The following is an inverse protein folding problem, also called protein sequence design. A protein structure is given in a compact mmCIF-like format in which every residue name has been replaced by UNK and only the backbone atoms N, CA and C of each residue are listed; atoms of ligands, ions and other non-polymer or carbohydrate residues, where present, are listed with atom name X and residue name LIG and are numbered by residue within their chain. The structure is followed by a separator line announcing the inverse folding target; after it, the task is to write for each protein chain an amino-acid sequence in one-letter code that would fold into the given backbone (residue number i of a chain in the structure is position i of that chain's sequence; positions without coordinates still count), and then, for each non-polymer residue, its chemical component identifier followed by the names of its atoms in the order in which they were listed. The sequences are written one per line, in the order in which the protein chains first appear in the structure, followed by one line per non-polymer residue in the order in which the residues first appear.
data_IF_709215472161
#
_entry.id   IF_709215472161
#
_cell.length_a   1.000
_cell.length_b   1.000
_cell.length_c   1.000
_cell.angle_alpha   90.00
_cell.angle_beta   90.00
_cell.angle_gamma   90.00
#
_symmetry.space_group_name_H-M   'P 1'
#
loop_
_entity.id
_entity.type
_entity.pdbx_description
1 polymer ?
#
# COMPACT_ATOMS: atom_id res chain seq x y z
N UNK A 1 -2.78 9.26 20.77
CA UNK A 1 -3.49 9.86 19.88
C UNK A 1 -3.98 9.81 18.63
N UNK A 2 -5.29 9.23 17.61
CA UNK A 2 -5.06 8.98 16.36
C UNK A 2 -5.24 9.92 15.79
N UNK A 3 -3.95 10.27 14.54
CA UNK A 3 -3.57 10.95 13.53
C UNK A 3 -5.35 11.11 12.67
N UNK A 4 -5.22 12.29 11.86
CA UNK A 4 -6.36 12.13 10.88
C UNK A 4 -5.45 11.79 9.48
N UNK A 5 -5.84 11.37 9.14
CA UNK A 5 -4.94 10.45 7.32
C UNK A 5 -5.47 11.52 6.47
N UNK A 6 -6.43 12.74 6.62
CA UNK A 6 -6.82 13.50 5.47
C UNK A 6 -5.10 14.76 5.67
N UNK A 7 -5.31 14.87 7.14
CA UNK A 7 -4.37 16.24 7.30
C UNK A 7 -2.81 15.41 6.32
N UNK A 8 -2.39 14.27 6.77
CA UNK A 8 -1.42 13.35 6.71
C UNK A 8 -0.91 13.83 5.15
N UNK A 9 -2.00 13.33 4.39
CA UNK A 9 -2.07 13.03 3.10
C UNK A 9 -1.96 14.52 2.48
N UNK A 10 -2.89 15.48 2.99
CA UNK A 10 -2.79 16.62 2.09
C UNK A 10 -1.64 17.56 3.03
N UNK A 11 -0.69 17.29 3.61
CA UNK A 11 0.57 17.98 3.93
C UNK A 11 1.64 17.20 3.49
N UNK A 12 1.51 15.77 2.86
CA UNK A 12 2.66 15.36 2.32
C UNK A 12 2.28 15.11 0.75
N UNK A 13 2.77 16.33 0.61
CA UNK A 13 3.11 16.77 -1.19
C UNK A 13 3.48 15.51 -2.15
N UNK A 14 4.45 14.47 -1.65
CA UNK A 14 4.48 12.92 -2.26
C UNK A 14 5.12 11.90 -1.53
N UNK A 15 3.53 11.04 -0.30
CA UNK A 15 4.38 9.85 0.04
C UNK A 15 4.61 8.74 -0.42
N UNK A 16 4.63 9.05 -2.12
CA UNK A 16 4.83 8.13 -2.99
C UNK A 16 3.60 6.61 -3.05
N UNK A 17 3.70 5.53 -2.34
CA UNK A 17 2.62 4.97 -2.13
C UNK A 17 2.43 4.05 -1.19
N UNK A 18 0.86 4.52 -0.94
CA UNK A 18 0.88 4.35 0.36
C UNK A 18 -0.26 3.10 0.91
N UNK A 19 0.36 2.24 1.97
CA UNK A 19 -1.09 1.50 2.33
C UNK A 19 -1.01 1.51 3.61
N UNK A 20 -2.52 1.88 3.85
CA UNK A 20 -3.04 2.15 5.28
C UNK A 20 -4.20 0.42 5.66
N UNK A 21 -3.85 -0.11 6.56
CA UNK A 21 -4.37 -1.47 6.90
C UNK A 21 -5.34 -1.13 8.76
N UNK A 22 -6.37 -1.42 8.87
CA UNK A 22 -7.25 -1.27 10.05
C UNK A 22 -8.56 -1.85 10.53
N UNK A 23 -9.39 -1.10 11.08
CA UNK A 23 -10.71 -1.95 11.30
C UNK A 23 -11.26 -0.68 11.59
N UNK A 24 -12.98 -0.77 10.96
CA UNK A 24 -13.70 0.44 11.06
C UNK A 24 -14.28 0.68 12.50
N UNK A 25 -14.38 1.64 12.55
CA UNK A 25 -15.62 2.58 13.29
C UNK A 25 -16.65 1.77 13.79
N UNK A 26 -16.95 1.15 13.18
CA UNK A 26 -18.34 0.17 13.86
C UNK A 26 -17.77 -1.58 14.19
N UNK A 27 -15.97 -1.75 14.05
CA UNK A 27 -15.82 -2.96 14.47
C UNK A 27 -15.98 -3.92 13.61
N UNK A 28 -16.45 -3.68 12.89
CA UNK A 28 -17.04 -4.67 11.98
C UNK A 28 -16.54 -5.58 10.61
N UNK A 29 -15.73 -3.94 10.10
CA UNK A 29 -15.00 -4.65 8.48
C UNK A 29 -13.40 -4.25 8.72
N UNK A 30 -12.78 -5.46 8.67
CA UNK A 30 -11.44 -5.33 8.20
C UNK A 30 -11.30 -3.99 7.12
N UNK A 31 -10.30 -3.29 7.55
CA UNK A 31 -10.39 -2.03 6.50
C UNK A 31 -8.80 -2.18 5.22
N UNK A 32 -8.28 -1.93 4.28
CA UNK A 32 -6.98 -2.17 3.67
C UNK A 32 -7.68 -0.60 2.50
N UNK A 33 -6.48 -0.04 2.22
CA UNK A 33 -6.36 0.64 1.03
C UNK A 33 -4.74 0.56 0.66
N UNK A 34 -5.05 1.34 -0.30
CA UNK A 34 -3.85 0.68 -1.53
C UNK A 34 -3.40 2.22 -2.60
N UNK A 35 -2.42 3.23 -2.48
CA UNK A 35 -2.90 4.42 -4.02
C UNK A 35 -1.04 4.38 -3.78
N UNK A 36 -1.35 4.86 -5.29
CA UNK A 36 -0.12 5.31 -5.90
C UNK A 36 -0.14 6.68 -6.61
N UNK A 37 1.11 7.25 -5.96
CA UNK A 37 1.43 8.67 -6.56
C UNK A 37 2.80 8.47 -7.47
N UNK A 38 2.67 9.67 -7.79
CA UNK A 38 3.81 9.44 -9.33
C UNK A 38 4.22 10.47 -9.36
N UNK A 39 5.64 10.72 -9.78
CA UNK A 39 6.04 12.26 -10.28
C UNK A 39 6.72 12.57 -11.94
N UNK A 40 6.84 11.16 -12.86
CA UNK A 40 7.43 10.77 -13.62
C UNK A 40 6.31 10.83 -14.80
N UNK A 41 6.00 10.81 -15.95
CA UNK A 41 5.26 10.23 -16.96
C UNK A 41 4.93 8.58 -16.81
N UNK A 42 6.31 7.96 -16.68
CA UNK A 42 6.20 6.50 -16.38
C UNK A 42 5.63 6.04 -15.53
N UNK A 43 6.08 6.74 -14.29
CA UNK A 43 4.90 6.19 -12.70
C UNK A 43 3.46 6.56 -12.72
N UNK A 44 2.94 8.00 -13.62
CA UNK A 44 1.71 8.43 -13.78
C UNK A 44 1.13 7.27 -14.65
N UNK A 45 1.85 6.65 -15.42
CA UNK A 45 1.14 6.16 -16.47
C UNK A 45 0.62 4.96 -16.18
N UNK A 46 -0.26 4.11 -14.85
CA UNK A 46 -0.78 2.88 -14.76
C UNK A 46 -2.09 3.63 -13.98
N UNK A 47 -2.99 2.12 -14.20
CA UNK A 47 -4.67 2.54 -13.95
C UNK A 47 -4.59 1.16 -12.99
N UNK A 48 -5.18 0.76 -12.29
CA UNK A 48 -5.66 -0.63 -10.98
C UNK A 48 -7.04 -0.76 -12.14
N UNK A 49 -7.01 -2.32 -12.18
CA UNK A 49 -7.55 -3.27 -12.74
C UNK A 49 -8.05 -4.22 -12.06
N UNK A 50 -9.31 -4.76 -11.61
CA UNK A 50 -9.62 -6.07 -11.34
C UNK A 50 -9.02 -7.01 -11.65
N UNK A 51 -8.70 -7.93 -10.86
CA UNK A 51 -7.94 -9.04 -11.06
C UNK A 51 -8.62 -10.49 -10.03
N UNK A 52 -9.02 -11.24 -10.54
CA UNK A 52 -9.73 -12.30 -9.61
C UNK A 52 -10.13 -11.47 -8.33
N UNK A 53 -9.84 -11.97 -7.08
CA UNK A 53 -10.13 -11.21 -5.97
C UNK A 53 -9.05 -10.06 -5.97
N UNK A 54 -8.56 -9.44 -6.19
CA UNK A 54 -7.26 -8.65 -6.32
C UNK A 54 -7.53 -7.57 -7.28
N UNK A 55 -6.18 -6.78 -7.46
CA UNK A 55 -6.34 -5.94 -8.35
C UNK A 55 -4.67 -6.02 -9.29
N UNK A 56 -4.64 -5.68 -10.48
CA UNK A 56 -3.02 -5.32 -10.92
C UNK A 56 -3.10 -4.31 -11.72
N UNK A 57 -2.05 -3.68 -11.72
CA UNK A 57 -1.61 -2.64 -12.40
C UNK A 57 -1.34 -2.42 -14.28
N UNK A 58 -1.95 -2.04 -14.77
CA UNK A 58 -1.81 -1.30 -16.71
C UNK A 58 -1.59 -0.73 -16.70
N UNK A 59 -0.54 -0.83 -17.92
CA UNK A 59 -0.23 1.24 -17.96
C UNK A 59 -1.05 1.76 -19.06
N UNK A 60 -1.82 2.72 -18.82
CA UNK A 60 -2.61 3.49 -18.65
C UNK A 60 -3.03 3.81 -21.19
N UNK A 61 -1.57 4.24 -21.22
CA UNK A 61 -0.86 4.02 -22.75
C UNK A 61 0.18 2.95 -22.73
N UNK A 62 0.04 2.47 -23.13
CA UNK A 62 1.23 1.59 -23.45
C UNK A 62 2.09 1.56 -23.98
N UNK A 63 1.95 3.01 -25.46
CA UNK A 63 2.92 3.59 -26.06
C UNK A 63 3.97 3.90 -25.01
N UNK A 64 3.83 4.43 -24.16
CA UNK A 64 4.77 5.20 -22.91
C UNK A 64 5.25 4.52 -22.02
N UNK A 65 4.52 2.97 -22.14
CA UNK A 65 5.79 2.04 -21.14
C UNK A 65 7.25 2.01 -21.46
N UNK A 66 7.98 2.63 -20.43
CA UNK A 66 9.53 2.30 -20.44
C UNK A 66 10.10 1.18 -20.15
N UNK A 67 9.83 1.17 -18.89
CA UNK A 67 9.78 -0.29 -17.68
C UNK A 67 9.11 -0.64 -17.64
N UNK A 68 8.86 -1.67 -17.71
CA UNK A 68 7.54 -2.58 -16.71
C UNK A 68 7.82 -3.02 -15.74
N UNK A 69 9.05 -3.83 -15.21
CA UNK A 69 9.25 -4.01 -14.15
C UNK A 69 8.83 -3.74 -12.59
N UNK A 70 8.45 -1.95 -12.45
CA UNK A 70 8.33 -1.67 -11.54
C UNK A 70 6.61 -0.93 -11.76
N UNK A 71 6.25 -1.25 -12.54
CA UNK A 71 4.60 -0.62 -13.00
C UNK A 71 4.11 -1.90 -13.13
N UNK A 72 4.22 -2.85 -13.65
CA UNK A 72 2.99 -3.81 -14.29
C UNK A 72 3.62 -5.09 -12.56
N UNK A 73 2.55 -4.88 -11.83
CA UNK A 73 2.41 -6.22 -10.80
C UNK A 73 0.84 -6.24 -10.59
N UNK A 74 0.82 -7.31 -9.30
CA UNK A 74 -0.81 -7.47 -8.44
C UNK A 74 -0.48 -6.45 -7.23
N UNK A 75 -0.89 -5.24 -7.03
CA UNK A 75 -0.72 -4.76 -5.84
C UNK A 75 -0.98 -5.39 -4.87
N UNK A 76 -2.73 -6.02 -5.32
CA UNK A 76 -3.48 -7.20 -4.08
C UNK A 76 -3.81 -8.55 -4.40
N UNK A 77 -3.27 -9.46 -3.95
CA UNK A 77 -3.45 -10.53 -4.16
C UNK A 77 -4.40 -11.22 -2.65
N UNK A 78 -5.47 -12.52 -2.80
CA UNK A 78 -5.83 -12.75 -1.61
C UNK A 78 -5.92 -14.68 -1.80
N UNK A 79 -5.69 -14.83 -0.48
CA UNK A 79 -5.50 -16.51 0.02
C UNK A 79 -6.38 -16.86 0.71
N UNK A 80 -7.48 -17.14 0.76
CA UNK A 80 -8.84 -17.59 1.00
C UNK A 80 -9.08 -16.36 2.19
N UNK A 81 -9.38 -15.86 3.65
CA UNK A 81 -9.52 -15.02 4.05
C UNK A 81 -8.27 -13.96 4.36
N UNK A 82 -6.77 -14.03 3.78
CA UNK A 82 -6.08 -13.41 3.74
C UNK A 82 -5.48 -12.28 2.83
N UNK A 83 -5.52 -11.17 2.57
CA UNK A 83 -5.22 -9.95 1.92
C UNK A 83 -4.10 -9.81 1.97
N UNK A 84 -3.39 -9.61 0.70
CA UNK A 84 -1.88 -9.28 0.80
C UNK A 84 -2.04 -7.66 0.03
N UNK A 85 -1.57 -6.75 0.48
CA UNK A 85 -1.60 -5.34 -0.28
C UNK A 85 -0.10 -5.10 0.02
N UNK A 86 0.67 -4.61 -1.20
CA UNK A 86 2.16 -4.09 -1.75
C UNK A 86 1.97 -3.13 -3.08
N UNK A 87 3.23 -2.27 -2.64
CA UNK A 87 3.45 -1.80 -3.90
C UNK A 87 4.58 -1.76 -4.94
N UNK A 88 4.88 -3.67 -5.29
CA UNK A 88 5.82 -4.30 -6.03
C UNK A 88 5.10 -5.58 -6.27
N UNK A 89 6.00 -6.26 -7.44
CA UNK A 89 5.96 -7.82 -7.23
C UNK A 89 6.63 -8.49 -5.89
N UNK A 90 6.76 -7.95 -5.10
CA UNK A 90 6.51 -8.59 -3.89
C UNK A 90 5.65 -9.21 -3.56
N UNK A 91 4.19 -8.56 -3.72
CA UNK A 91 3.05 -9.38 -3.76
C UNK A 91 3.08 -10.70 -3.82
N UNK A 92 3.61 -11.33 -5.03
CA UNK A 92 3.71 -12.46 -5.53
C UNK A 92 4.77 -13.05 -4.66
N UNK A 93 5.92 -12.66 -4.36
CA UNK A 93 6.51 -13.41 -3.32
C UNK A 93 6.14 -14.08 -2.10
N UNK A 94 5.22 -12.75 -1.61
CA UNK A 94 4.35 -13.29 -0.21
C UNK A 94 3.74 -14.42 -0.61
N UNK A 95 2.86 -14.35 -1.64
CA UNK A 95 1.82 -14.92 -2.16
C UNK A 95 2.34 -16.55 -1.73
N UNK A 96 2.93 -16.79 -2.85
CA UNK A 96 3.82 -18.00 -3.06
C UNK A 96 4.45 -18.60 -1.81
N UNK A 97 5.05 -18.07 -1.12
CA UNK A 97 5.89 -18.26 0.23
C UNK A 97 4.55 -18.63 1.45
N UNK A 98 3.19 -17.78 1.51
CA UNK A 98 1.87 -18.58 2.48
C UNK A 98 1.46 -19.84 1.54
N UNK A 99 1.36 -19.59 0.18
CA UNK A 99 1.31 -21.36 -0.61
C UNK A 99 1.12 -22.53 0.08
N UNK A 100 2.75 -22.06 0.41
CA UNK A 100 3.61 -23.08 0.92
C UNK A 100 3.91 -24.00 2.03
N UNK A 101 2.78 -22.56 3.39
CA UNK A 101 3.13 -22.93 4.41
C UNK A 101 4.14 -21.89 5.10
N UNK A 102 4.53 -21.47 4.02
CA UNK A 102 5.74 -20.15 4.84
C UNK A 102 5.56 -18.80 5.20
N UNK A 103 6.55 -18.12 5.64
CA UNK A 103 5.63 -16.71 6.66
C UNK A 103 6.23 -15.49 5.88
N UNK A 104 4.85 -14.59 5.85
CA UNK A 104 5.35 -13.17 5.13
C UNK A 104 6.83 -12.55 5.68
N UNK A 105 7.13 -12.95 7.30
CA UNK A 105 8.48 -11.87 6.91
C UNK A 105 9.51 -13.12 6.28
N UNK A 106 9.14 -14.68 6.19
CA UNK A 106 10.75 -14.77 5.19
C UNK A 106 10.33 -14.79 3.93
N UNK A 107 8.88 -14.37 3.31
CA UNK A 107 9.29 -14.07 2.56
C UNK A 107 9.73 -12.80 1.60
N UNK A 108 9.50 -11.80 2.78
CA UNK A 108 10.36 -10.01 2.64
C UNK A 108 11.39 -10.14 2.86
N UNK A 109 12.36 -11.61 3.60
CA UNK A 109 13.65 -11.18 3.96
C UNK A 109 14.55 -12.22 2.54
N UNK A 110 13.68 -12.27 1.49
CA UNK A 110 14.11 -12.54 0.44
C UNK A 110 14.40 -11.82 -0.90
N UNK A 111 13.49 -10.16 -0.30
CA UNK A 111 13.57 -9.09 -0.71
C UNK A 111 14.01 -7.98 -0.47
N UNK A 112 14.44 -6.96 -1.31
CA UNK A 112 15.45 -5.97 -0.60
C UNK A 112 14.26 -4.69 -1.65
N UNK A 113 14.46 -3.71 -1.13
CA UNK A 113 14.04 -2.07 -2.18
C UNK A 113 14.15 -2.35 -3.55
N UNK A 114 13.50 -1.02 -4.19
CA UNK A 114 13.27 -1.32 -5.46
C UNK A 114 15.07 -0.94 -6.19
N UNK A 115 15.45 -1.94 -7.51
CA UNK A 115 16.84 -1.14 -7.96
C UNK A 115 16.55 0.16 -8.93
N UNK A 116 15.88 0.80 -8.09
CA UNK A 116 15.89 2.28 -8.64
C UNK A 116 16.41 3.66 -8.61
N UNK A 117 18.02 3.09 -8.33
CA UNK A 117 19.00 4.50 -8.44
C UNK A 117 18.30 5.24 -9.33
N UNK A 118 18.78 6.85 -8.42
CA UNK A 118 19.17 6.98 -6.89
C UNK A 118 18.22 7.17 -5.60
N UNK A 119 16.98 6.85 -6.10
CA UNK A 119 16.01 6.62 -5.00
C UNK A 119 15.99 5.24 -4.02
N UNK A 120 16.36 3.97 -4.75
CA UNK A 120 16.02 3.19 -3.45
C UNK A 120 15.05 2.59 -3.36
N UNK A 121 13.89 2.92 -4.16
CA UNK A 121 12.54 3.12 -3.45
C UNK A 121 12.17 2.16 -2.80
N UNK A 122 11.24 2.46 -1.16
CA UNK A 122 11.12 1.04 -0.38
C UNK A 122 9.93 0.38 -1.01
N UNK A 123 10.14 -1.10 -0.04
CA UNK A 123 8.74 -1.79 -0.77
C UNK A 123 8.11 -1.83 0.77
N UNK A 124 7.59 -1.22 0.55
CA UNK A 124 5.97 -1.32 1.57
C UNK A 124 5.22 -2.49 1.48
N UNK A 125 5.37 -3.25 2.54
CA UNK A 125 3.60 -4.59 2.09
C UNK A 125 2.99 -4.52 3.86
N UNK A 126 1.70 -4.93 3.37
CA UNK A 126 1.06 -5.22 4.11
C UNK A 126 0.48 -6.91 4.15
N UNK A 127 -0.17 -7.59 5.21
CA UNK A 127 -1.05 -8.59 5.10
C UNK A 127 -1.89 -8.47 5.88
N UNK A 128 -3.61 -9.07 5.89
CA UNK A 128 -4.67 -8.82 6.78
C UNK A 128 -4.82 -10.06 6.63
N UNK A 129 -5.27 -10.67 7.74
CA UNK A 129 -6.26 -11.72 7.90
C UNK A 129 -7.00 -11.72 9.32
N UNK A 130 -8.64 -11.49 8.93
CA UNK A 130 -9.59 -10.87 9.93
C UNK A 130 -8.98 -9.22 10.17
N UNK A 131 -9.31 -9.37 11.71
CA UNK A 131 -8.46 -8.02 12.14
C UNK A 131 -7.14 -7.89 12.17
N UNK A 132 -6.17 -8.94 12.39
CA UNK A 132 -4.55 -8.96 12.53
C UNK A 132 -4.42 -8.28 11.33
N UNK A 133 -3.28 -7.40 11.56
CA UNK A 133 -2.51 -7.27 10.00
C UNK A 133 -1.40 -6.79 10.43
N UNK A 134 -0.55 -6.61 9.72
CA UNK A 134 1.13 -6.79 9.75
C UNK A 134 1.40 -5.54 8.65
N UNK A 135 2.19 -4.68 9.06
CA UNK A 135 2.84 -4.04 7.97
C UNK A 135 4.36 -4.22 7.86
N UNK A 136 4.99 -3.99 6.63
CA UNK A 136 6.71 -4.08 6.71
C UNK A 136 7.17 -2.96 5.66
N UNK A 137 8.41 -2.23 5.67
CA UNK A 137 8.97 -1.72 4.70
C UNK A 137 10.87 -2.41 4.86
N UNK A 138 10.97 -2.61 3.33
CA UNK A 138 12.61 -2.59 3.16
C UNK A 138 12.90 -1.56 2.21
N UNK A 139 14.20 -1.17 2.69
CA UNK A 139 14.68 0.60 2.28
C UNK A 139 16.11 0.13 2.70
N UNK A 140 16.89 1.20 1.78
CA UNK A 140 18.69 0.97 2.03
C UNK A 140 18.72 1.76 2.88
N UNK A 141 20.22 1.50 3.83
CA UNK A 141 20.48 2.15 4.69
C UNK A 141 21.10 3.76 4.09
N UNK A 142 19.79 5.06 4.39
CA UNK A 142 20.22 6.22 4.58
C UNK A 142 20.54 6.40 2.86
N UNK A 143 20.16 5.81 1.78
CA UNK A 143 20.51 5.91 0.56
C UNK A 143 21.74 5.21 0.66
N UNK A 144 22.55 4.10 0.99
CA UNK A 144 23.54 3.18 0.67
C UNK A 144 22.63 1.87 -0.08
N UNK A 145 23.47 1.75 -1.22
CA UNK A 145 22.49 0.44 -1.89
C UNK A 145 23.24 -0.97 -1.18
N UNK A 146 24.36 -0.78 -0.79
CA UNK A 146 25.02 -2.14 -0.35
C UNK A 146 24.28 -2.40 1.47
N UNK A 147 23.38 -2.26 1.79
CA UNK A 147 22.78 -2.00 3.24
C UNK A 147 21.28 -1.88 3.02
N UNK A 148 20.47 -2.90 3.45
CA UNK A 148 19.25 -3.33 3.49
C UNK A 148 18.98 -3.26 4.84
N UNK A 149 17.70 -2.29 5.34
CA UNK A 149 16.81 -2.28 6.55
C UNK A 149 15.92 -3.08 6.12
N UNK A 150 15.13 -3.62 6.93
CA UNK A 150 13.64 -4.79 7.33
C UNK A 150 13.17 -4.10 8.15
N UNK A 151 12.28 -3.90 8.43
CA UNK A 151 11.22 -3.86 9.33
C UNK A 151 9.52 -4.63 9.61
N UNK A 152 9.30 -4.66 10.34
CA UNK A 152 8.31 -5.61 10.64
C UNK A 152 6.93 -4.98 11.58
N UNK A 153 6.31 -4.80 11.74
CA UNK A 153 5.31 -4.36 12.01
C UNK A 153 3.90 -5.36 12.68
N UNK A 154 3.45 -5.10 13.52
CA UNK A 154 1.83 -6.59 13.79
C UNK A 154 0.93 -5.70 14.97
N UNK A 155 0.16 -6.15 14.47
CA UNK A 155 -1.32 -5.36 15.27
C UNK A 155 -2.44 -6.49 15.20
N UNK A 156 -2.03 -7.30 16.85
CA UNK A 156 -2.88 -8.40 16.78
C UNK A 156 -4.99 -8.45 16.62
N UNK A 157 -4.87 -7.03 17.28
CA UNK A 157 -6.15 -6.73 17.82
C UNK A 157 -6.86 -5.21 17.65
N UNK A 158 -6.83 -4.57 16.42
CA UNK A 158 -6.39 -2.98 16.66
C UNK A 158 -7.77 -2.90 17.23
N UNK A 159 -8.08 -1.88 17.60
CA UNK A 159 -9.47 -0.83 18.28
C UNK A 159 -10.36 -0.90 17.35
N UNK A 160 -11.71 -0.75 17.39
CA UNK A 160 -12.51 -0.51 16.18
C UNK A 160 -12.02 1.63 16.25
N UNK A 161 -12.04 1.57 14.71
CA UNK A 161 -11.55 2.70 14.03
C UNK A 161 -10.38 2.71 14.21
N UNK A 162 -9.60 2.26 14.53
CA UNK A 162 -7.58 1.93 14.83
C UNK A 162 -7.08 1.16 13.35
N UNK A 163 -6.62 2.10 12.22
CA UNK A 163 -5.38 1.65 11.41
C UNK A 163 -4.47 2.22 11.65
N UNK A 164 -3.31 1.82 10.83
CA UNK A 164 -1.86 2.24 10.37
C UNK A 164 -1.58 2.15 9.08
N UNK A 165 -1.06 3.48 8.89
CA UNK A 165 -0.47 4.26 7.59
C UNK A 165 1.17 4.03 7.74
N UNK A 166 1.11 3.29 6.65
CA UNK A 166 3.04 3.43 6.06
C UNK A 166 2.77 3.56 4.65
N UNK A 167 4.18 3.93 3.95
CA UNK A 167 4.25 4.64 3.11
C UNK A 167 5.76 4.79 2.74
N UNK A 168 6.19 4.59 1.00
CA UNK A 168 7.60 5.04 0.42
C UNK A 168 8.52 5.53 0.85
N UNK A 169 7.73 6.93 0.80
CA UNK A 169 8.97 8.36 1.43
C UNK A 169 8.14 9.07 1.94
N UNK A 170 8.91 9.87 3.01
CA UNK A 170 8.91 11.10 4.16
C UNK A 170 8.17 11.88 3.45
N UNK A 171 8.52 12.70 2.39
CA UNK A 171 8.09 13.79 1.57
C UNK A 171 8.95 13.83 0.37
N UNK A 172 8.57 15.10 -0.93
CA UNK A 172 9.11 15.22 -2.06
C UNK A 172 10.78 15.35 -1.47
N UNK A 173 11.27 15.42 -2.54
CA UNK A 173 12.88 15.16 -2.57
C UNK A 173 13.70 14.79 -3.93
N UNK A 174 15.02 14.78 -3.68
CA UNK A 174 15.87 14.42 -4.87
C UNK A 174 17.22 14.16 -4.31
N UNK A 175 17.81 13.12 -4.34
CA UNK A 175 16.86 11.48 -4.54
C UNK A 175 16.12 11.77 -3.14
N UNK A 176 14.86 11.45 -3.39
CA UNK A 176 13.54 11.09 -2.33
C UNK A 176 13.66 10.24 -1.09
N UNK A 177 13.68 10.85 -0.31
CA UNK A 177 13.65 10.47 1.36
C UNK A 177 12.76 9.21 1.35
N UNK A 178 13.40 7.87 2.08
CA UNK A 178 12.41 7.36 2.01
C UNK A 178 11.53 7.18 3.52
N UNK A 179 10.78 6.85 3.67
CA UNK A 179 9.91 6.60 5.11
C UNK A 179 10.69 6.57 6.51
N UNK A 180 10.65 6.59 7.21
CA UNK A 180 11.07 6.82 8.82
C UNK A 180 9.79 6.19 9.96
N UNK A 181 10.27 5.71 10.72
CA UNK A 181 9.26 5.22 12.03
C UNK A 181 9.05 3.96 12.11
N UNK A 182 8.21 3.98 13.08
CA UNK A 182 6.12 3.28 13.14
C UNK A 182 5.26 3.92 12.15
N UNK A 183 4.82 2.80 11.64
CA UNK A 183 3.51 3.30 10.80
C UNK A 183 2.69 4.39 11.59
N UNK A 184 2.12 5.23 11.04
CA UNK A 184 1.73 6.15 11.49
C UNK A 184 0.25 5.78 12.29
N UNK A 185 0.46 5.51 13.65
CA UNK A 185 -1.82 5.45 14.03
C UNK A 185 -2.46 6.48 13.13
N UNK A 186 -3.90 5.98 12.64
CA UNK A 186 -4.93 7.22 12.31
C UNK A 186 -6.07 6.63 12.21
N UNK A 187 -7.08 7.36 12.31
CA UNK A 187 -8.60 7.23 11.99
C UNK A 187 -9.16 6.73 11.17
N UNK A 188 -9.70 5.53 11.29
CA UNK A 188 -10.67 4.62 9.75
C UNK A 188 -12.16 5.16 10.56
N UNK A 189 -12.97 6.09 9.71
CA UNK A 189 -13.86 6.86 9.39
C UNK A 189 -14.56 6.47 9.07
N UNK A 190 -16.40 5.98 8.49
CA UNK A 190 -17.32 6.57 7.43
C UNK A 190 -16.97 5.13 7.47
N UNK A 191 -18.16 5.28 6.47
CA UNK A 191 -18.23 3.31 5.30
C UNK A 191 -17.02 3.90 4.38
N UNK A 192 -17.12 2.73 3.25
CA UNK A 192 -16.61 2.72 2.45
C UNK A 192 -16.32 4.23 1.37
N UNK A 193 -17.33 4.33 0.79
CA UNK A 193 -17.03 5.65 0.20
C UNK A 193 -16.79 6.82 0.80
N UNK A 194 -17.22 7.26 2.25
CA UNK A 194 -16.79 8.56 2.65
C UNK A 194 -15.19 8.20 2.77
N UNK A 195 -14.54 7.11 3.59
CA UNK A 195 -13.67 6.80 3.74
C UNK A 195 -12.39 7.37 2.05
N UNK A 196 -13.01 6.67 1.10
CA UNK A 196 -12.25 6.72 -0.11
C UNK A 196 -12.53 7.75 -1.13
N UNK A 197 -13.49 8.67 -0.22
CA UNK A 197 -13.16 10.41 -0.64
C UNK A 197 -12.31 10.67 -0.02
N UNK A 198 -12.53 10.91 1.36
CA UNK A 198 -11.39 11.24 2.24
C UNK A 198 -10.00 10.76 1.69
N UNK A 199 -9.58 9.73 1.38
CA UNK A 199 -8.16 9.69 0.74
C UNK A 199 -7.57 10.24 -0.21
N UNK A 200 -8.97 10.19 -1.21
CA UNK A 200 -8.56 10.42 -2.92
C UNK A 200 -8.68 12.19 -2.61
N UNK A 201 -9.37 12.68 -1.95
CA UNK A 201 -9.57 14.29 -2.38
C UNK A 201 -7.93 14.87 -1.40
N UNK A 202 -7.55 14.19 -0.85
CA UNK A 202 -6.82 14.60 0.67
C UNK A 202 -4.74 14.49 -0.62
N UNK A 203 -5.10 12.99 -1.65
CA UNK A 203 -4.35 13.31 -1.99
C UNK A 203 -3.45 14.17 -2.91
N UNK A 204 -2.14 14.47 -3.16
CA UNK A 204 -2.04 15.65 -3.70
C UNK A 204 -2.14 15.51 -5.42
N UNK A 205 -2.98 16.19 -5.90
CA UNK A 205 -3.96 16.52 -7.27
C UNK A 205 -2.73 16.07 -8.47
N UNK A 206 -1.76 16.78 -8.63
CA UNK A 206 -0.73 16.72 -9.67
C UNK A 206 -0.22 14.91 -9.45
N UNK A 207 0.29 14.57 -8.55
CA UNK A 207 0.68 13.44 -7.90
C UNK A 207 -0.17 11.88 -8.07
N UNK A 208 -1.31 12.60 -7.72
CA UNK A 208 -2.49 10.86 -7.62
C UNK A 208 -2.37 10.33 -8.89
N UNK A 209 -2.46 9.10 -8.85
CA UNK A 209 -2.69 8.18 -10.06
C UNK A 209 -3.73 7.41 -9.96
N UNK A 210 -3.35 6.59 -8.45
CA UNK A 210 -4.81 5.36 -8.57
C UNK A 210 -5.26 4.88 -7.02
N UNK A 211 -6.30 4.51 -6.67
CA UNK A 211 -6.56 4.15 -5.00
C UNK A 211 -7.60 2.67 -4.91
N UNK A 212 -7.17 2.10 -4.25
CA UNK A 212 -7.93 0.93 -3.95
C UNK A 212 -8.37 0.87 -2.48
N UNK A 213 -9.53 0.45 -2.16
CA UNK A 213 -10.18 0.79 -0.88
C UNK A 213 -11.04 -0.13 -0.64
N UNK A 214 -11.21 -1.15 0.24
CA UNK A 214 -11.24 -2.73 0.98
C UNK A 214 -12.07 -2.64 2.24
N UNK A 215 -13.19 -3.21 2.00
CA UNK A 215 -13.58 -3.60 3.23
C UNK A 215 -14.98 -4.78 3.69
N UNK A 216 -13.98 -5.56 4.46
CA UNK A 216 -14.02 -7.19 4.28
C UNK A 216 -15.28 -7.51 6.23
N UNK A 217 -16.29 -7.55 5.67
CA UNK A 217 -16.99 -8.18 7.13
C UNK A 217 -17.14 -9.48 7.05
N UNK A 218 -15.92 -9.53 8.50
CA UNK A 218 -15.00 -10.68 9.17
C UNK A 218 -15.87 -11.54 9.37
N UNK A 219 -17.39 -11.65 9.72
CA UNK A 219 -18.25 -12.56 10.38
C UNK A 219 -18.89 -12.99 8.81
N UNK A 220 -18.89 -11.98 7.44
CA UNK A 220 -19.99 -12.36 7.07
C UNK A 220 -18.76 -12.92 6.13
N UNK A 221 -17.60 -12.78 5.69
CA UNK A 221 -16.51 -13.58 4.57
C UNK A 221 -16.92 -12.86 2.98
N UNK A 222 -17.58 -11.34 3.33
CA UNK A 222 -17.69 -10.66 1.92
C UNK A 222 -16.76 -9.66 2.04
N UNK A 223 -16.53 -8.98 0.97
CA UNK A 223 -15.99 -7.54 1.13
C UNK A 223 -17.21 -6.68 -0.46
N UNK A 224 -16.58 -5.22 0.36
CA UNK A 224 -16.90 -4.32 -0.78
C UNK A 224 -15.63 -3.91 -1.15
N UNK A 225 -15.42 -3.17 -2.40
CA UNK A 225 -14.16 -2.70 -3.23
C UNK A 225 -14.80 -1.15 -4.03
N UNK A 226 -13.44 -0.20 -3.71
CA UNK A 226 -13.91 1.06 -4.78
C UNK A 226 -12.54 0.81 -5.09
N UNK A 227 -12.42 0.98 -6.51
CA UNK A 227 -10.62 1.06 -7.64
C UNK A 227 -11.44 2.86 -7.99
N UNK A 228 -10.67 3.78 -7.99
CA UNK A 228 -10.24 5.30 -8.07
C UNK A 228 -9.26 5.25 -9.06
N UNK A 229 -8.93 5.30 -10.63
CA UNK A 229 -8.09 5.86 -11.39
C UNK A 229 -7.90 7.44 -11.93
N UNK A 230 -7.05 7.95 -11.55
CA UNK A 230 -7.06 9.94 -12.58
C UNK A 230 -7.26 9.46 -13.52
N UNK A 231 -6.99 8.70 -14.61
CA UNK A 231 -6.45 8.01 -16.31
C UNK A 231 -8.15 7.43 -15.76
N UNK A 232 -8.69 7.09 -17.39
CA UNK A 232 -9.68 6.00 -17.25
C UNK A 232 -9.79 5.86 -18.81
#
# INVERSE_FOLDING_TARGET
MKQDIAKLLRENAYPGRGILLGRSADGKHAVAAYFIMGRSENSRNRVFVADGEGIRTEAFDPAKLSDPSLIIYSPVRVIGDTTIVTNGDQTDTIFDFLQKGGSFADALRTRTFEPDAPNYTPRVSGLLHGFDYRLSILKSADGDPSSVRRYFFQYWDPRPGEGHFIHTYRCDGDPIPSFEGEPEEVAVEGNIDAFTGTLWENLNDANKVSLFVRYIDVAAGTCETRIVNKNH
#
